data_IF_225527782991
#
_entry.id   IF_225527782991
#
_cell.length_a   1.000
_cell.length_b   1.000
_cell.length_c   1.000
_cell.angle_alpha   90.00
_cell.angle_beta   90.00
_cell.angle_gamma   90.00
#
_symmetry.space_group_name_H-M   'P 1'
#
loop_
_entity.id
_entity.type
_entity.pdbx_description
1 polymer ?
#
# COMPACT_ATOMS: atom_id res chain seq x y z
N UNK A 1 -11.73 -8.43 -5.01
CA UNK A 1 -11.18 -9.37 -5.66
C UNK A 1 -11.02 -9.36 -7.04
N UNK A 2 -10.32 -10.39 -7.63
CA UNK A 2 -10.25 -10.24 -9.38
C UNK A 2 -10.42 -11.62 -10.64
N UNK A 3 -11.29 -11.50 -11.04
CA UNK A 3 -11.97 -12.70 -11.90
C UNK A 3 -11.51 -12.32 -14.02
N UNK A 4 -10.61 -12.43 -14.62
CA UNK A 4 -10.65 -12.21 -15.53
C UNK A 4 -10.41 -10.68 -15.82
N UNK A 5 -9.41 -9.99 -15.25
CA UNK A 5 -9.14 -8.93 -14.85
C UNK A 5 -10.52 -7.81 -14.81
N UNK A 6 -11.39 -8.49 -14.19
CA UNK A 6 -12.78 -7.98 -13.50
C UNK A 6 -12.50 -7.78 -11.84
N UNK A 7 -13.09 -6.83 -11.23
CA UNK A 7 -13.11 -6.94 -9.99
C UNK A 7 -14.68 -7.22 -9.46
N UNK A 8 -14.61 -8.29 -8.65
CA UNK A 8 -15.26 -9.19 -7.72
C UNK A 8 -16.22 -7.96 -6.52
N UNK A 9 -17.39 -8.09 -6.69
CA UNK A 9 -18.32 -7.23 -5.63
C UNK A 9 -18.06 -8.10 -4.55
N UNK A 10 -17.59 -7.90 -3.42
CA UNK A 10 -17.66 -8.53 -2.21
C UNK A 10 -19.02 -8.99 -1.78
N UNK A 11 -20.08 -8.35 -1.42
CA UNK A 11 -21.19 -8.95 -0.83
C UNK A 11 -21.98 -9.98 -2.30
N UNK A 12 -21.42 -10.02 -3.17
CA UNK A 12 -22.27 -11.10 -4.18
C UNK A 12 -21.51 -12.50 -4.42
N UNK A 13 -21.95 -13.61 -4.04
CA UNK A 13 -21.47 -15.01 -4.39
C UNK A 13 -20.57 -15.01 -5.70
N UNK A 14 -19.70 -15.93 -5.83
CA UNK A 14 -19.13 -16.40 -6.68
C UNK A 14 -19.57 -16.87 -7.86
N UNK A 15 -20.43 -17.66 -7.84
CA UNK A 15 -21.31 -17.99 -8.65
C UNK A 15 -22.74 -17.16 -9.47
N UNK A 16 -22.70 -16.14 -8.69
CA UNK A 16 -24.01 -14.68 -8.86
C UNK A 16 -23.12 -14.11 -10.05
N UNK A 17 -21.73 -14.11 -9.64
CA UNK A 17 -20.87 -13.32 -10.52
C UNK A 17 -20.30 -13.76 -11.44
N UNK A 18 -20.87 -14.89 -12.05
CA UNK A 18 -20.52 -16.13 -13.06
C UNK A 18 -19.26 -16.67 -13.26
N UNK A 19 -18.25 -17.05 -11.92
CA UNK A 19 -17.04 -17.48 -11.98
C UNK A 19 -17.41 -19.01 -11.71
N UNK A 20 -16.53 -19.40 -12.93
CA UNK A 20 -16.91 -20.74 -13.17
C UNK A 20 -16.21 -21.94 -11.80
N UNK A 21 -16.37 -22.97 -11.28
CA UNK A 21 -15.45 -23.78 -10.67
C UNK A 21 -14.67 -24.38 -11.14
N UNK A 22 -13.55 -24.07 -10.34
CA UNK A 22 -11.96 -24.12 -10.26
C UNK A 22 -11.46 -23.47 -11.43
N UNK A 23 -12.02 -22.41 -11.46
CA UNK A 23 -11.29 -21.05 -11.65
C UNK A 23 -10.23 -20.27 -10.65
N UNK A 24 -9.26 -19.62 -11.56
CA UNK A 24 -8.39 -19.14 -11.10
C UNK A 24 -8.78 -17.38 -10.66
N UNK A 25 -8.27 -16.87 -9.22
CA UNK A 25 -8.91 -15.95 -8.61
C UNK A 25 -7.87 -15.70 -8.13
N UNK A 26 -7.87 -14.15 -8.82
CA UNK A 26 -6.63 -13.11 -7.99
C UNK A 26 -7.02 -12.12 -6.83
N UNK A 27 -6.98 -12.94 -5.66
CA UNK A 27 -6.69 -12.24 -4.13
C UNK A 27 -5.80 -11.16 -3.99
N UNK A 28 -5.51 -10.01 -4.11
CA UNK A 28 -4.62 -9.36 -4.06
C UNK A 28 -4.96 -8.32 -2.38
N UNK A 29 -4.14 -8.82 -1.18
CA UNK A 29 -4.32 -7.98 -0.20
C UNK A 29 -2.79 -8.20 0.56
N UNK A 30 -2.76 -7.22 1.19
CA UNK A 30 -1.58 -7.31 2.47
C UNK A 30 -2.29 -6.41 3.19
N UNK A 31 -1.76 -7.28 4.42
CA UNK A 31 -1.73 -6.28 5.85
C UNK A 31 -0.78 -5.93 6.70
N UNK A 32 -1.16 -4.84 6.98
CA UNK A 32 0.34 -4.06 7.70
C UNK A 32 0.38 -3.86 9.17
N UNK A 33 1.27 -4.02 9.78
CA UNK A 33 1.20 -3.83 11.40
C UNK A 33 2.42 -2.98 11.37
N UNK A 34 1.67 -2.12 12.54
CA UNK A 34 3.03 -1.20 13.01
C UNK A 34 3.31 -2.49 14.59
N UNK A 35 4.52 -2.45 14.13
CA UNK A 35 5.36 -2.81 15.80
C UNK A 35 5.99 -2.18 17.03
N UNK A 36 4.47 -2.21 17.49
CA UNK A 36 4.63 -0.80 18.83
C UNK A 36 6.07 -0.92 19.68
N UNK A 37 7.16 -1.98 19.93
CA UNK A 37 8.13 -1.91 20.34
C UNK A 37 9.38 -1.39 19.54
N UNK A 38 9.29 -1.43 18.46
CA UNK A 38 10.30 -0.64 17.32
C UNK A 38 10.14 0.67 16.64
N UNK A 39 9.62 1.21 17.64
CA UNK A 39 9.45 2.79 17.18
C UNK A 39 9.93 4.10 17.55
N UNK A 40 11.81 3.62 17.29
CA UNK A 40 13.05 4.49 17.76
C UNK A 40 13.49 5.80 16.47
N UNK A 41 13.30 7.16 17.09
CA UNK A 41 13.75 7.64 16.05
C UNK A 41 15.52 7.52 16.03
N UNK A 42 15.77 7.95 15.02
CA UNK A 42 17.13 7.92 14.51
C UNK A 42 17.47 9.22 15.39
N UNK A 43 18.44 8.65 15.65
CA UNK A 43 19.90 9.88 16.65
C UNK A 43 19.57 11.53 15.84
N UNK A 44 19.64 13.07 16.62
CA UNK A 44 19.44 13.94 15.63
C UNK A 44 20.71 14.22 14.22
N UNK A 45 21.79 13.44 14.46
CA UNK A 45 22.86 13.51 13.25
C UNK A 45 22.58 13.07 12.14
N UNK A 46 21.61 11.85 12.31
CA UNK A 46 21.32 10.90 11.17
C UNK A 46 20.29 11.60 10.03
N UNK A 47 20.70 11.27 8.54
CA UNK A 47 20.04 11.57 7.78
C UNK A 47 18.82 10.85 7.46
N UNK A 48 17.94 11.43 7.17
CA UNK A 48 16.61 10.84 6.93
C UNK A 48 16.06 10.47 5.46
N UNK A 49 16.81 10.92 4.75
CA UNK A 49 16.95 10.50 3.35
C UNK A 49 17.21 9.19 3.39
N UNK A 50 16.29 8.00 2.04
CA UNK A 50 16.73 6.57 1.88
C UNK A 50 18.27 6.36 1.56
N UNK A 51 19.02 7.14 0.54
CA UNK A 51 20.05 7.32 -0.23
C UNK A 51 21.63 8.08 0.97
N UNK A 52 20.84 8.72 2.22
CA UNK A 52 21.50 9.05 3.01
C UNK A 52 21.60 8.44 4.48
N UNK A 53 20.52 7.40 4.58
CA UNK A 53 20.27 7.25 6.12
C UNK A 53 20.40 5.66 6.46
N UNK A 54 20.85 4.66 4.67
CA UNK A 54 20.69 3.81 4.58
C UNK A 54 21.94 2.80 4.15
N UNK A 55 22.93 3.24 4.73
CA UNK A 55 24.57 3.04 4.07
C UNK A 55 25.22 2.07 4.23
N UNK A 56 25.27 1.91 5.43
CA UNK A 56 25.70 0.42 6.13
C UNK A 56 24.87 -0.59 6.57
N UNK A 57 25.18 -1.88 6.13
CA UNK A 57 24.12 -3.19 6.79
C UNK A 57 23.85 -2.81 8.73
N UNK A 58 24.45 -2.00 9.37
CA UNK A 58 24.06 -1.53 10.00
C UNK A 58 23.25 -0.60 10.60
N UNK A 59 22.61 0.03 9.47
CA UNK A 59 21.57 1.08 9.36
C UNK A 59 20.08 -0.18 8.98
N UNK A 60 20.36 -1.23 8.56
CA UNK A 60 19.16 -2.24 8.51
C UNK A 60 18.54 -2.81 9.57
N UNK A 61 19.25 -2.25 10.88
CA UNK A 61 19.06 -3.28 11.62
C UNK A 61 17.91 -2.66 12.70
N UNK A 62 16.60 -3.62 13.10
CA UNK A 62 15.54 -2.71 13.54
C UNK A 62 15.92 -1.93 15.22
N UNK A 63 17.34 -1.34 15.25
CA UNK A 63 17.65 -0.73 16.82
C UNK A 63 16.62 0.64 16.82
N UNK A 64 16.92 1.50 15.16
CA UNK A 64 16.04 2.06 15.42
C UNK A 64 15.42 2.49 14.09
N UNK A 65 14.34 3.55 13.81
CA UNK A 65 13.51 3.46 12.88
C UNK A 65 12.19 3.13 13.47
N UNK A 66 11.00 3.28 12.44
CA UNK A 66 9.82 2.68 12.67
C UNK A 66 9.73 1.57 11.64
N UNK A 67 8.98 -0.13 12.44
CA UNK A 67 9.13 -1.25 11.84
C UNK A 67 7.51 -1.38 11.48
N UNK A 68 7.53 -2.47 10.44
CA UNK A 68 6.31 -2.52 10.00
C UNK A 68 6.39 -3.59 9.56
N UNK A 69 5.45 -4.73 10.25
CA UNK A 69 5.63 -6.27 9.45
C UNK A 69 4.32 -5.91 8.56
N UNK A 70 4.72 -7.07 7.60
CA UNK A 70 3.91 -6.64 5.77
C UNK A 70 3.87 -8.33 6.21
N UNK A 71 2.20 -8.88 6.21
CA UNK A 71 1.95 -9.96 5.33
C UNK A 71 0.56 -10.34 4.76
N UNK A 72 1.52 -11.01 3.30
CA UNK A 72 0.85 -11.33 2.24
C UNK A 72 0.45 -12.31 2.45
N UNK A 73 -1.19 -11.92 1.18
CA UNK A 73 -2.26 -13.21 1.23
C UNK A 73 -2.01 -14.21 0.27
N UNK A 74 -0.87 -13.76 -0.51
CA UNK A 74 -0.63 -14.79 -1.68
C UNK A 74 0.51 -15.94 -1.36
N UNK A 75 -0.58 -16.85 -1.51
CA UNK A 75 0.64 -18.39 -1.21
C UNK A 75 1.88 -18.19 -1.96
N UNK A 76 1.81 -17.94 -2.62
CA UNK A 76 2.73 -17.87 -4.22
C UNK A 76 3.42 -16.45 -4.90
N UNK A 77 3.98 -15.88 -3.74
CA UNK A 77 4.07 -14.20 -4.41
C UNK A 77 5.41 -14.57 -6.02
N UNK A 78 4.69 -14.01 -6.55
CA UNK A 78 5.57 -13.67 -7.80
C UNK A 78 7.09 -13.17 -7.29
N UNK A 79 6.92 -12.09 -6.72
CA UNK A 79 8.04 -11.04 -6.62
C UNK A 79 8.06 -10.73 -5.17
N UNK A 80 9.50 -10.89 -4.45
CA UNK A 80 9.71 -10.24 -2.90
C UNK A 80 10.37 -9.30 -2.77
N UNK A 81 10.95 -8.00 -2.32
CA UNK A 81 11.77 -7.49 -1.95
C UNK A 81 13.12 -7.99 -1.24
N UNK A 82 14.15 -8.39 -1.58
CA UNK A 82 15.14 -8.82 -0.49
C UNK A 82 15.93 -7.58 0.20
N UNK A 83 16.74 -8.08 1.44
CA UNK A 83 16.92 -7.05 2.33
C UNK A 83 17.84 -5.96 1.72
N UNK A 84 17.12 -4.64 2.51
CA UNK A 84 17.86 -3.52 1.26
C UNK A 84 17.47 -3.04 0.84
N UNK A 85 16.44 -3.85 -0.30
CA UNK A 85 15.51 -3.21 -1.04
C UNK A 85 14.86 -2.27 -0.62
N UNK A 86 14.29 -0.86 -1.02
CA UNK A 86 13.20 0.26 -0.72
C UNK A 86 12.04 -0.24 -1.31
N UNK A 87 10.97 0.12 -0.45
CA UNK A 87 9.30 0.36 -1.20
C UNK A 87 9.61 1.55 -0.43
N UNK A 88 8.53 2.17 -1.24
CA UNK A 88 7.05 2.93 -1.33
C UNK A 88 6.02 2.98 -0.35
N UNK A 89 5.45 3.57 0.47
CA UNK A 89 4.35 3.07 0.82
C UNK A 89 3.79 4.71 0.38
N UNK A 90 2.48 3.93 0.10
CA UNK A 90 1.70 5.26 -1.06
C UNK A 90 0.30 5.17 -0.56
N UNK A 91 -0.89 6.05 -0.26
CA UNK A 91 -2.05 6.63 -0.30
C UNK A 91 -2.17 7.19 -1.22
N UNK A 92 -2.97 6.49 -2.14
CA UNK A 92 -3.85 7.15 -3.25
C UNK A 92 -5.40 7.45 -2.55
N UNK A 93 -5.74 8.86 -2.86
CA UNK A 93 -6.97 9.17 -2.56
C UNK A 93 -7.96 9.81 -4.12
N UNK A 94 -8.90 9.62 -4.37
CA UNK A 94 -9.77 10.11 -5.67
C UNK A 94 -10.62 11.38 -4.98
N UNK A 95 -10.39 12.37 -5.77
CA UNK A 95 -11.26 13.55 -5.31
C UNK A 95 -12.40 12.94 -5.71
N UNK A 96 -13.56 13.63 -5.31
CA UNK A 96 -15.01 13.53 -5.46
C UNK A 96 -15.61 14.93 -6.36
N UNK A 97 -14.74 16.06 -6.56
CA UNK A 97 -14.82 17.40 -7.64
C UNK A 97 -13.69 17.71 -7.41
N UNK A 98 -13.23 18.62 -7.96
CA UNK A 98 -11.87 19.55 -8.24
C UNK A 98 -11.92 20.70 -6.97
N UNK A 99 -12.04 20.89 -6.25
CA UNK A 99 -12.86 21.36 -5.28
C UNK A 99 -12.81 21.18 -3.86
N UNK A 100 -12.85 19.41 -3.88
CA UNK A 100 -12.45 18.74 -2.84
C UNK A 100 -10.61 19.03 -2.26
N UNK A 101 -11.14 19.36 -1.11
CA UNK A 101 -9.91 19.81 -0.29
C UNK A 101 -9.49 18.39 0.75
N UNK A 102 -10.23 17.37 1.06
CA UNK A 102 -9.75 16.36 1.93
C UNK A 102 -8.66 15.52 1.43
N UNK A 103 -8.18 16.06 0.20
CA UNK A 103 -6.85 14.93 -0.04
C UNK A 103 -5.94 16.10 0.96
N UNK A 104 -5.81 17.10 1.25
CA UNK A 104 -5.14 18.05 1.55
C UNK A 104 -4.91 17.35 2.85
N UNK A 105 -5.89 17.76 3.64
CA UNK A 105 -5.84 17.15 4.79
C UNK A 105 -5.33 15.59 5.08
N UNK A 106 -5.82 14.75 4.36
CA UNK A 106 -4.69 13.18 4.40
C UNK A 106 -3.65 13.49 4.20
N UNK A 107 -2.81 14.28 3.58
CA UNK A 107 -1.58 14.95 3.58
C UNK A 107 -1.05 15.26 5.31
N UNK A 108 -1.89 16.14 5.44
CA UNK A 108 -1.31 16.65 7.12
C UNK A 108 -2.03 15.45 8.34
N UNK A 109 -2.47 14.57 8.22
CA UNK A 109 -2.81 13.64 9.22
C UNK A 109 -1.85 12.83 9.34
N UNK A 110 -1.71 12.10 10.35
CA UNK A 110 -0.18 11.27 10.66
C UNK A 110 -0.34 10.17 10.99
N UNK A 111 -2.10 9.49 10.36
CA UNK A 111 -2.43 8.85 10.53
C UNK A 111 -2.17 7.71 9.38
N UNK A 112 -1.79 8.69 7.80
CA UNK A 112 -1.78 8.07 6.56
C UNK A 112 -0.06 7.36 6.98
N UNK A 113 0.20 6.18 6.44
CA UNK A 113 1.13 5.48 6.35
C UNK A 113 1.69 5.96 5.14
N UNK A 114 2.82 6.25 4.96
CA UNK A 114 3.60 7.41 3.74
C UNK A 114 3.24 8.52 2.87
N UNK A 115 3.78 8.47 1.55
CA UNK A 115 3.39 9.33 0.96
C UNK A 115 2.09 9.80 0.45
N UNK A 116 1.22 10.68 0.02
CA UNK A 116 -0.53 11.16 -0.04
C UNK A 116 -0.16 11.26 -1.80
N UNK A 117 -0.63 10.62 -2.58
CA UNK A 117 -1.10 10.93 -3.85
C UNK A 117 -2.47 11.18 -4.27
N UNK A 118 -2.68 12.64 -4.98
CA UNK A 118 -4.25 13.00 -5.43
C UNK A 118 -4.60 12.76 -6.28
N UNK A 119 -5.55 12.44 -7.15
CA UNK A 119 -6.25 11.38 -8.20
C UNK A 119 -7.31 12.71 -8.48
N UNK A 120 -7.09 13.79 -9.76
CA UNK A 120 -8.37 14.18 -10.28
C UNK A 120 -9.43 13.57 -10.25
N UNK A 121 -10.58 14.16 -10.59
CA UNK A 121 -12.08 13.45 -11.01
C UNK A 121 -11.67 13.21 -12.01
N UNK A 122 -11.97 11.42 -12.47
CA UNK A 122 -11.74 11.53 -13.82
C UNK A 122 -10.44 10.88 -14.12
N UNK A 123 -9.28 10.53 -13.42
CA UNK A 123 -8.41 10.29 -13.30
C UNK A 123 -8.44 8.76 -13.19
N UNK A 124 -7.70 7.85 -13.87
CA UNK A 124 -8.40 6.39 -13.45
C UNK A 124 -6.88 5.98 -12.61
N UNK A 125 -7.41 5.07 -11.49
CA UNK A 125 -6.16 4.33 -10.90
C UNK A 125 -5.06 3.53 -11.85
N UNK A 126 -3.98 3.72 -11.01
CA UNK A 126 -2.89 3.58 -11.93
C UNK A 126 -3.01 1.52 -11.40
N UNK A 127 -3.99 0.93 -11.00
CA UNK A 127 -4.44 -0.73 -10.40
C UNK A 127 -4.97 -1.24 -11.37
N UNK A 128 -5.22 -2.63 -11.12
CA UNK A 128 -6.34 -2.85 -11.44
C UNK A 128 -7.86 -3.00 -11.48
N UNK A 129 -7.84 -2.29 -9.93
CA UNK A 129 -9.11 -1.81 -9.68
C UNK A 129 -9.62 -0.46 -9.37
N UNK A 130 -10.72 -0.02 -9.22
CA UNK A 130 -10.66 1.17 -9.11
C UNK A 130 -11.17 1.92 -7.50
N UNK A 131 -10.36 3.21 -7.40
CA UNK A 131 -10.59 4.25 -5.98
C UNK A 131 -11.95 4.55 -6.39
N UNK A 132 -12.78 4.76 -5.31
CA UNK A 132 -14.31 5.26 -5.28
C UNK A 132 -13.82 6.98 -5.14
N UNK A 133 -14.80 7.51 -5.66
CA UNK A 133 -14.47 9.04 -5.13
C UNK A 133 -14.78 9.26 -4.28
N UNK A 134 -13.95 9.95 -3.64
CA UNK A 134 -14.01 10.61 -1.53
C UNK A 134 -13.35 9.28 -0.80
N UNK A 135 -13.08 8.74 -2.07
CA UNK A 135 -12.35 7.43 -1.13
C UNK A 135 -10.39 7.28 -1.52
N UNK A 136 -9.80 6.68 -0.26
CA UNK A 136 -8.55 6.36 -0.43
C UNK A 136 -8.06 4.77 -0.06
N UNK A 137 -6.71 4.42 -0.88
CA UNK A 137 -6.50 3.23 -0.90
C UNK A 137 -4.73 3.00 -0.49
N UNK A 138 -4.17 2.49 0.33
CA UNK A 138 -2.89 2.66 0.39
C UNK A 138 -2.58 1.53 -0.28
N UNK A 139 -0.99 1.36 -0.80
CA UNK A 139 -0.32 0.82 -1.31
C UNK A 139 1.06 0.33 -1.29
N UNK A 140 1.54 -0.39 -1.33
CA UNK A 140 3.26 -1.03 -1.04
C UNK A 140 3.77 -0.66 -2.54
N UNK A 141 4.95 -0.34 -2.76
CA UNK A 141 4.67 0.39 -3.83
C UNK A 141 6.48 -0.02 -4.64
N UNK A 142 7.08 -1.07 -5.12
CA UNK A 142 8.32 -0.91 -5.68
C UNK A 142 8.38 -1.11 -7.43
N UNK A 143 9.66 -1.18 -7.98
CA UNK A 143 9.95 -1.13 -9.55
C UNK A 143 9.55 -2.42 -10.06
N UNK A 144 9.11 -3.49 -8.72
CA UNK A 144 8.66 -4.90 -9.35
C UNK A 144 7.33 -5.29 -9.22
N UNK A 145 6.45 -4.82 -8.05
CA UNK A 145 4.72 -5.22 -7.70
C UNK A 145 4.59 -3.73 -7.18
N UNK A 146 3.27 -3.78 -7.49
CA UNK A 146 2.23 -3.15 -6.09
C UNK A 146 1.17 -3.79 -5.65
N UNK A 147 1.16 -3.49 -4.49
CA UNK A 147 0.11 -4.37 -3.65
C UNK A 147 -0.62 -3.44 -3.15
N UNK A 148 -1.82 -3.53 -2.72
CA UNK A 148 -2.67 -2.84 -1.83
C UNK A 148 -2.49 -3.07 -0.51
N UNK A 149 -2.23 -2.71 0.47
CA UNK A 149 -2.31 -2.39 1.99
C UNK A 149 -3.34 -1.65 3.00
N UNK A 150 -3.88 -2.83 4.06
CA UNK A 150 -4.78 -3.00 4.86
C UNK A 150 -4.58 -2.57 5.89
N UNK A 151 -4.40 -1.67 7.04
CA UNK A 151 -4.21 -1.53 8.46
C UNK A 151 -5.31 -2.56 9.34
N UNK A 152 -4.46 -3.07 10.28
CA UNK A 152 -5.32 -3.91 11.44
C UNK A 152 -5.60 -3.04 12.40
#
# INVERSE_FOLDING_TARGET
MFYMGKELEDEKSLAAQNVQPNSLVHLIRSKVHMWPWAQRLPGENKSLRPHGALKKKSDLSTKDGHVFLMEYYEERLLMLNNAGIGANLCTYYQKSSPEDQRGNWLHNQSDTLGNVMILEPGDKCPFLGEIHVGCSQSFVETNMYKAPIFPQ
#
